data_IF_597832846416
#
_entry.id   IF_597832846416
#
_cell.length_a   1.000
_cell.length_b   1.000
_cell.length_c   1.000
_cell.angle_alpha   90.00
_cell.angle_beta   90.00
_cell.angle_gamma   90.00
#
_symmetry.space_group_name_H-M   'P 1'
#
loop_
_entity.id
_entity.type
_entity.pdbx_description
1 polymer ?
#
# COMPACT_ATOMS: atom_id res chain seq x y z
N UNK A 1 22.25 26.91 -19.41
CA UNK A 1 21.36 26.11 -19.91
C UNK A 1 21.07 24.98 -19.12
N UNK A 2 19.64 25.35 -18.57
CA UNK A 2 18.94 24.77 -17.58
C UNK A 2 18.48 24.01 -17.67
N UNK A 3 19.07 22.44 -18.10
CA UNK A 3 18.05 21.37 -18.28
C UNK A 3 16.64 21.04 -17.29
N UNK A 4 15.78 21.14 -18.02
CA UNK A 4 14.53 20.93 -17.40
C UNK A 4 14.46 19.47 -16.54
N UNK A 5 13.77 19.53 -15.21
CA UNK A 5 13.66 18.79 -14.26
C UNK A 5 13.22 17.26 -14.97
N UNK A 6 11.97 17.84 -16.25
CA UNK A 6 11.41 17.12 -17.09
C UNK A 6 13.00 15.59 -17.98
N UNK A 7 13.92 16.39 -18.19
CA UNK A 7 14.36 15.89 -19.41
C UNK A 7 15.41 15.01 -17.73
N UNK A 8 15.40 15.54 -16.54
CA UNK A 8 16.55 14.85 -15.61
C UNK A 8 15.54 13.48 -15.10
N UNK A 9 14.49 13.61 -15.12
CA UNK A 9 13.41 12.47 -14.56
C UNK A 9 13.62 10.92 -15.97
N UNK A 10 12.74 12.23 -17.00
CA UNK A 10 13.28 10.93 -18.16
C UNK A 10 14.37 9.92 -18.34
N UNK A 11 15.43 11.16 -18.16
CA UNK A 11 16.54 10.37 -18.50
C UNK A 11 17.16 9.44 -17.36
N UNK A 12 16.87 9.42 -15.68
CA UNK A 12 16.90 8.60 -15.13
C UNK A 12 16.10 6.81 -14.76
N UNK A 13 14.24 7.89 -15.43
CA UNK A 13 14.02 6.64 -15.52
C UNK A 13 14.73 5.64 -16.68
N UNK A 14 14.46 6.10 -17.65
CA UNK A 14 15.39 5.55 -19.17
C UNK A 14 16.79 4.91 -18.21
N UNK A 15 17.53 5.60 -17.76
CA UNK A 15 18.77 5.17 -17.41
C UNK A 15 18.51 3.60 -16.25
N UNK A 16 17.58 3.45 -15.33
CA UNK A 16 17.20 2.41 -14.20
C UNK A 16 16.89 1.48 -15.18
N UNK A 17 15.80 1.91 -16.15
CA UNK A 17 15.49 0.60 -17.42
C UNK A 17 16.50 -0.23 -17.59
N UNK A 18 17.73 0.45 -18.54
CA UNK A 18 18.70 0.32 -19.26
C UNK A 18 19.55 -0.74 -18.25
N UNK A 19 19.85 0.22 -17.19
CA UNK A 19 21.03 -0.89 -15.68
C UNK A 19 20.13 -1.94 -15.73
N UNK A 20 18.80 -1.94 -15.34
CA UNK A 20 17.72 -3.45 -15.12
C UNK A 20 18.39 -4.18 -16.15
N UNK A 21 18.14 -3.52 -17.56
CA UNK A 21 18.37 -4.22 -19.02
C UNK A 21 19.33 -4.87 -19.52
N UNK A 22 20.30 -4.22 -18.69
CA UNK A 22 22.11 -4.45 -18.75
C UNK A 22 22.15 -5.09 -18.01
N UNK A 23 21.96 -5.22 -16.77
CA UNK A 23 22.43 -6.30 -15.16
C UNK A 23 21.56 -7.40 -15.49
N UNK A 24 20.53 -7.79 -16.48
CA UNK A 24 19.62 -9.21 -16.62
C UNK A 24 20.81 -9.92 -17.77
N UNK A 25 21.07 -8.92 -18.52
CA UNK A 25 22.21 -9.25 -19.52
C UNK A 25 23.07 -10.08 -18.95
N UNK A 26 23.76 -8.88 -17.75
CA UNK A 26 25.05 -9.42 -17.59
C UNK A 26 25.09 -10.80 -16.65
N UNK A 27 24.04 -11.22 -16.19
CA UNK A 27 23.54 -12.19 -15.75
C UNK A 27 23.31 -13.64 -16.13
N UNK A 28 23.18 -13.22 -17.56
CA UNK A 28 22.53 -14.54 -18.40
C UNK A 28 24.07 -14.25 -19.09
N UNK A 29 25.01 -13.70 -18.75
CA UNK A 29 26.73 -13.59 -19.24
C UNK A 29 27.68 -14.18 -18.20
N UNK A 30 27.03 -14.77 -16.91
CA UNK A 30 28.02 -15.46 -16.07
C UNK A 30 28.81 -14.16 -15.60
N UNK A 31 28.60 -12.62 -15.55
CA UNK A 31 28.80 -11.72 -15.00
C UNK A 31 28.32 -10.74 -13.72
N UNK A 32 28.60 -10.99 -12.48
CA UNK A 32 27.98 -10.65 -11.64
C UNK A 32 28.70 -9.41 -11.19
N UNK A 33 28.43 -8.01 -11.09
CA UNK A 33 28.58 -6.81 -10.78
C UNK A 33 28.75 -6.93 -9.36
N UNK A 34 29.91 -6.87 -8.54
CA UNK A 34 29.57 -6.66 -6.96
C UNK A 34 28.68 -5.53 -6.42
N UNK A 35 27.59 -5.98 -5.63
CA UNK A 35 27.14 -4.79 -5.40
C UNK A 35 27.96 -4.06 -4.66
N UNK A 36 27.86 -2.62 -5.59
CA UNK A 36 28.50 -1.17 -4.72
C UNK A 36 27.40 -1.08 -3.74
N UNK A 37 28.13 -0.87 -2.64
CA UNK A 37 28.32 -0.59 -1.41
C UNK A 37 26.74 0.23 -1.13
N UNK A 38 25.34 -0.07 -0.89
CA UNK A 38 24.82 0.68 0.31
C UNK A 38 24.94 -0.06 1.54
N UNK A 39 25.65 1.24 2.77
CA UNK A 39 25.97 0.92 3.82
C UNK A 39 24.98 0.53 4.56
N UNK A 40 24.32 -0.31 3.97
CA UNK A 40 23.22 -0.98 5.16
C UNK A 40 23.61 -1.99 6.28
N UNK A 41 23.40 -0.88 7.80
CA UNK A 41 23.92 -1.77 8.67
C UNK A 41 22.81 -3.40 8.62
N UNK A 42 23.93 -4.60 8.86
CA UNK A 42 23.36 -5.81 9.09
C UNK A 42 21.67 -5.42 9.57
N UNK A 43 20.84 -5.91 8.64
CA UNK A 43 18.96 -6.18 9.31
C UNK A 43 19.22 -7.21 10.02
N UNK A 44 18.34 -7.33 11.57
CA UNK A 44 18.74 -7.78 12.20
C UNK A 44 17.49 -8.79 12.35
N UNK A 45 17.17 -9.89 12.63
CA UNK A 45 16.05 -10.83 13.09
C UNK A 45 15.63 -10.83 14.53
N UNK A 46 14.89 -11.00 15.21
CA UNK A 46 14.68 -11.31 16.95
C UNK A 46 14.26 -13.14 16.93
N UNK A 47 13.70 -13.41 15.53
CA UNK A 47 13.24 -14.95 15.81
C UNK A 47 14.50 -15.77 14.59
N UNK A 48 14.43 -16.88 14.59
CA UNK A 48 15.20 -17.22 12.96
C UNK A 48 14.55 -16.70 11.89
N UNK A 49 13.14 -16.96 11.90
CA UNK A 49 12.33 -16.92 10.73
C UNK A 49 12.08 -18.17 9.57
N UNK A 50 12.73 -17.82 8.28
CA UNK A 50 12.63 -18.53 7.23
C UNK A 50 14.19 -19.01 7.52
N UNK A 51 15.32 -18.19 7.56
CA UNK A 51 16.95 -18.64 8.17
C UNK A 51 17.54 -17.40 7.28
N UNK A 52 18.69 -16.86 6.96
CA UNK A 52 19.80 -16.44 6.27
C UNK A 52 18.98 -15.95 5.03
N UNK A 53 18.75 -14.64 4.61
CA UNK A 53 19.02 -14.70 2.80
C UNK A 53 20.37 -15.14 2.43
N UNK A 54 19.96 -15.29 1.31
CA UNK A 54 20.93 -15.75 -0.05
C UNK A 54 21.04 -14.37 -0.93
N UNK A 55 22.03 -14.16 -1.53
CA UNK A 55 22.43 -13.20 -2.49
C UNK A 55 21.75 -13.89 -3.85
N UNK A 56 20.47 -12.76 -4.36
CA UNK A 56 20.53 -13.30 -5.88
C UNK A 56 21.01 -13.75 -6.75
N UNK A 57 21.16 -14.22 -7.58
CA UNK A 57 22.08 -14.25 -8.84
C UNK A 57 21.96 -13.61 -9.88
N UNK A 58 20.17 -12.72 -9.61
CA UNK A 58 19.85 -12.43 -10.76
C UNK A 58 19.74 -10.65 -10.32
N UNK A 59 19.78 -10.53 -9.22
CA UNK A 59 20.30 -8.83 -8.24
C UNK A 59 18.72 -8.24 -8.08
N UNK A 60 17.80 -9.01 -7.92
CA UNK A 60 16.57 -8.45 -7.89
C UNK A 60 15.97 -8.41 -6.61
N UNK A 61 16.00 -10.03 -6.14
CA UNK A 61 15.15 -10.55 -4.78
C UNK A 61 15.79 -11.48 -4.37
N UNK A 62 16.78 -11.22 -2.56
CA UNK A 62 17.50 -11.96 -1.85
C UNK A 62 15.88 -12.89 -0.88
N UNK A 63 16.34 -13.67 -0.80
CA UNK A 63 15.32 -14.85 -0.56
C UNK A 63 16.02 -15.92 0.46
N UNK A 64 15.56 -16.15 1.83
CA UNK A 64 15.86 -17.54 2.30
C UNK A 64 15.68 -18.96 1.60
N UNK A 65 16.97 -19.91 2.23
CA UNK A 65 17.10 -21.04 1.21
C UNK A 65 15.61 -21.50 1.28
N UNK A 66 15.24 -22.18 0.03
CA UNK A 66 14.03 -22.95 -0.22
C UNK A 66 13.45 -21.88 -0.98
N UNK A 67 13.10 -20.51 -1.08
CA UNK A 67 12.56 -19.81 -1.85
C UNK A 67 12.93 -19.41 -2.93
N UNK A 68 11.75 -19.19 -4.00
CA UNK A 68 12.11 -18.45 -5.45
C UNK A 68 11.04 -17.70 -5.75
N UNK A 69 11.16 -16.93 -6.76
CA UNK A 69 10.41 -15.58 -7.20
C UNK A 69 10.26 -15.57 -8.87
N UNK A 70 9.15 -15.31 -8.93
CA UNK A 70 8.91 -15.12 -10.58
C UNK A 70 8.73 -13.46 -10.37
N UNK A 71 8.72 -12.52 -11.32
CA UNK A 71 8.81 -11.63 -11.73
C UNK A 71 7.76 -11.88 -13.18
N UNK A 72 6.43 -11.21 -13.10
CA UNK A 72 4.97 -11.76 -13.54
C UNK A 72 4.66 -10.34 -14.22
N UNK A 73 5.01 -9.31 -13.45
CA UNK A 73 4.37 -7.64 -14.61
C UNK A 73 5.85 -6.74 -14.83
N UNK A 74 6.10 -5.83 -15.13
CA UNK A 74 6.63 -4.78 -15.00
C UNK A 74 5.84 -3.59 -16.11
N UNK A 75 6.94 -2.41 -15.78
CA UNK A 75 6.30 -0.91 -15.78
C UNK A 75 6.63 -0.81 -17.47
N UNK A 76 6.07 -0.01 -17.98
CA UNK A 76 6.58 0.00 -19.61
C UNK A 76 6.11 -1.24 -20.62
N UNK A 77 5.59 -2.46 -20.09
CA UNK A 77 5.29 -3.32 -20.86
C UNK A 77 3.54 -2.89 -21.64
N UNK A 78 3.69 -3.59 -22.83
CA UNK A 78 2.58 -3.43 -23.80
C UNK A 78 1.80 -4.36 -22.34
N UNK A 79 0.03 -3.86 -22.29
CA UNK A 79 -1.04 -4.40 -22.17
C UNK A 79 -2.11 -5.38 -22.96
N UNK A 80 -2.76 -6.33 -22.61
CA UNK A 80 -3.53 -6.41 -23.65
C UNK A 80 -4.70 -5.77 -23.91
N UNK A 81 -4.80 -4.50 -23.51
CA UNK A 81 -5.71 -3.42 -24.20
C UNK A 81 -4.83 -2.58 -25.13
N UNK A 82 -3.40 -2.78 -25.59
CA UNK A 82 -2.69 -1.74 -25.93
C UNK A 82 -2.29 -0.81 -25.52
N UNK A 83 -2.44 -0.62 -23.84
CA UNK A 83 -1.80 0.47 -23.49
C UNK A 83 -0.53 0.23 -23.30
N UNK A 84 0.23 0.80 -21.98
CA UNK A 84 1.73 0.38 -21.26
C UNK A 84 1.12 0.05 -20.02
N UNK A 85 1.91 -0.60 -19.63
CA UNK A 85 1.78 -1.12 -17.98
C UNK A 85 2.56 0.33 -17.13
N UNK A 86 1.59 1.25 -16.39
CA UNK A 86 2.14 2.29 -15.67
C UNK A 86 3.13 1.98 -14.42
N UNK A 87 4.24 3.28 -14.56
CA UNK A 87 4.63 2.66 -13.28
C UNK A 87 4.79 3.09 -11.51
N UNK A 88 5.59 3.12 -10.55
CA UNK A 88 5.02 3.27 -9.78
C UNK A 88 4.03 2.46 -8.45
N UNK A 89 4.65 0.57 -8.67
CA UNK A 89 3.27 -0.30 -8.34
C UNK A 89 3.17 0.08 -6.99
N UNK A 90 2.32 -0.37 -6.58
CA UNK A 90 1.65 0.25 -5.11
C UNK A 90 1.13 -1.01 -4.46
N UNK A 91 -0.21 -0.43 -4.00
CA UNK A 91 -1.24 -1.19 -3.30
C UNK A 91 -1.62 -2.49 -4.10
N UNK A 92 -1.98 -3.72 -3.48
CA UNK A 92 -2.05 -4.59 -4.59
C UNK A 92 -3.22 -5.47 -3.84
N UNK A 93 -4.33 -6.07 -4.40
CA UNK A 93 -5.32 -7.49 -4.25
C UNK A 93 -5.02 -8.27 -4.74
N UNK A 94 -5.17 -9.62 -4.23
CA UNK A 94 -5.11 -10.71 -4.61
C UNK A 94 -6.78 -11.41 -4.66
N UNK A 95 -7.50 -11.61 -5.71
CA UNK A 95 -9.08 -12.14 -6.18
C UNK A 95 -9.13 -13.67 -6.42
N UNK A 96 -9.34 -14.75 -6.13
CA UNK A 96 -9.89 -15.75 -6.85
C UNK A 96 -11.34 -15.23 -7.78
N UNK A 97 -10.31 -15.92 -8.81
CA UNK A 97 -11.38 -16.07 -10.38
C UNK A 97 -11.72 -17.31 -10.57
N UNK A 98 -10.77 -18.52 -10.49
CA UNK A 98 -11.10 -20.07 -10.22
C UNK A 98 -10.34 -20.78 -9.43
N UNK A 99 -10.34 -22.05 -9.68
CA UNK A 99 -9.01 -22.68 -8.90
C UNK A 99 -8.13 -22.73 -9.32
N UNK A 100 -7.31 -21.99 -10.24
CA UNK A 100 -6.20 -21.86 -11.20
C UNK A 100 -6.00 -20.38 -11.26
N UNK A 101 -6.99 -19.45 -11.55
CA UNK A 101 -6.55 -18.31 -11.74
C UNK A 101 -6.65 -16.84 -10.54
N UNK A 102 -6.10 -15.79 -10.24
CA UNK A 102 -6.36 -15.32 -9.75
C UNK A 102 -5.84 -13.70 -10.55
N UNK A 103 -7.00 -12.47 -10.08
CA UNK A 103 -6.70 -11.01 -10.47
C UNK A 103 -6.36 -10.62 -9.43
N UNK A 104 -5.07 -9.68 -9.92
CA UNK A 104 -4.09 -8.67 -9.12
C UNK A 104 -4.26 -7.49 -9.05
N UNK A 105 -5.17 -6.91 -8.82
CA UNK A 105 -5.85 -5.52 -9.07
C UNK A 105 -4.18 -4.51 -8.14
N UNK A 106 -4.17 -3.82 -9.09
CA UNK A 106 -2.62 -3.03 -8.27
C UNK A 106 -3.04 -1.48 -8.85
N UNK A 107 -2.72 -0.49 -7.76
CA UNK A 107 -2.55 0.87 -7.81
C UNK A 107 -0.97 1.39 -8.43
N UNK A 108 -1.44 2.34 -9.20
CA UNK A 108 -0.05 2.72 -9.48
C UNK A 108 0.05 4.38 -8.95
N UNK A 109 0.69 4.84 -8.01
CA UNK A 109 1.04 5.79 -7.30
C UNK A 109 1.81 7.30 -8.11
N UNK A 110 0.99 7.34 -9.33
CA UNK A 110 1.57 8.58 -10.63
C UNK A 110 1.09 9.97 -10.15
N UNK A 111 1.54 11.02 -9.79
CA UNK A 111 0.91 12.27 -9.59
C UNK A 111 0.70 12.97 -11.40
N UNK A 112 -0.22 14.01 -11.05
CA UNK A 112 -0.66 14.77 -12.30
C UNK A 112 0.91 15.23 -12.96
N UNK A 113 1.78 15.15 -13.01
CA UNK A 113 3.32 15.57 -13.39
C UNK A 113 3.71 14.64 -14.06
N UNK A 114 3.19 13.32 -13.67
CA UNK A 114 4.22 12.19 -14.42
C UNK A 114 3.42 11.29 -14.99
N UNK A 115 3.10 12.16 -16.20
CA UNK A 115 2.18 11.80 -17.38
C UNK A 115 2.79 10.50 -18.33
N UNK A 116 4.26 10.73 -18.49
CA UNK A 116 5.33 9.96 -19.13
C UNK A 116 5.34 8.56 -18.51
N UNK A 117 4.86 8.15 -16.94
CA UNK A 117 5.55 6.91 -16.16
C UNK A 117 3.88 6.27 -16.73
N UNK A 118 2.41 6.84 -16.69
CA UNK A 118 1.32 6.30 -16.82
C UNK A 118 0.69 5.34 -18.34
N UNK A 119 -0.76 5.15 -17.94
CA UNK A 119 -0.89 4.32 -19.09
C UNK A 119 -1.00 4.92 -20.48
N UNK A 120 -1.18 5.97 -20.61
CA UNK A 120 -0.75 6.88 -21.74
C UNK A 120 0.01 7.39 -22.34
N UNK A 121 1.76 7.09 -21.40
CA UNK A 121 2.42 7.89 -22.13
C UNK A 121 3.21 7.52 -23.44
N UNK A 122 2.84 6.81 -23.99
CA UNK A 122 3.06 6.37 -25.55
C UNK A 122 1.88 7.00 -26.35
N UNK A 123 2.27 8.02 -27.57
CA UNK A 123 1.46 8.97 -28.59
C UNK A 123 0.89 7.67 -29.64
N UNK A 124 1.69 6.70 -29.87
CA UNK A 124 2.04 5.64 -30.87
C UNK A 124 0.72 4.59 -30.51
N UNK A 125 0.37 4.87 -29.34
CA UNK A 125 -0.51 3.61 -28.95
C UNK A 125 -1.96 3.64 -30.02
N UNK A 126 -2.22 2.27 -29.95
CA UNK A 126 -3.31 1.75 -30.97
C UNK A 126 -4.03 1.28 -29.87
N UNK A 127 -5.02 1.96 -29.28
CA UNK A 127 -6.23 1.71 -28.05
C UNK A 127 -7.03 1.90 -28.40
N UNK A 128 -7.84 0.90 -28.49
CA UNK A 128 -9.85 0.71 -27.87
C UNK A 128 -10.10 1.34 -26.36
N UNK A 129 -9.40 1.97 -26.18
CA UNK A 129 -9.87 2.80 -24.71
C UNK A 129 -11.35 4.20 -24.53
N UNK A 130 -11.73 3.70 -23.98
CA UNK A 130 -12.77 4.27 -23.63
C UNK A 130 -12.76 5.18 -22.33
N UNK A 131 -12.79 6.96 -23.13
CA UNK A 131 -12.13 7.88 -22.93
C UNK A 131 -13.37 8.31 -21.67
N UNK A 132 -14.18 7.99 -22.08
CA UNK A 132 -15.51 8.24 -21.00
C UNK A 132 -14.99 7.79 -19.45
N UNK A 133 -14.49 6.98 -19.00
CA UNK A 133 -13.67 6.04 -18.22
C UNK A 133 -12.54 6.72 -17.53
N UNK A 134 -12.50 8.16 -17.71
CA UNK A 134 -11.42 8.99 -16.73
C UNK A 134 -12.14 9.69 -16.04
N UNK A 135 -11.35 9.81 -14.94
CA UNK A 135 -11.91 10.29 -13.59
C UNK A 135 -11.39 11.84 -14.31
N UNK A 136 -10.12 12.21 -13.81
CA UNK A 136 -9.38 13.67 -13.59
C UNK A 136 -8.63 13.79 -15.29
N UNK A 137 -8.89 14.82 -15.53
CA UNK A 137 -7.97 15.15 -16.64
C UNK A 137 -6.92 17.00 -16.60
N UNK A 138 -6.29 17.12 -16.77
CA UNK A 138 -4.71 18.04 -16.57
C UNK A 138 -5.93 19.15 -17.46
N UNK A 139 -5.59 20.60 -17.33
CA UNK A 139 -5.93 21.59 -18.42
C UNK A 139 -5.34 21.46 -19.43
N UNK A 140 -4.90 21.09 -20.40
CA UNK A 140 -4.60 20.63 -21.48
C UNK A 140 -5.58 19.06 -22.21
N UNK A 141 -6.23 18.56 -21.61
CA UNK A 141 -7.02 17.63 -21.71
C UNK A 141 -6.58 15.95 -21.33
N UNK A 142 -5.10 16.07 -21.05
CA UNK A 142 -4.48 15.20 -20.74
C UNK A 142 -4.92 14.12 -19.48
N UNK A 143 -5.19 12.75 -19.52
CA UNK A 143 -5.37 12.24 -18.23
C UNK A 143 -4.30 12.23 -16.86
N UNK A 144 -4.88 12.53 -15.89
CA UNK A 144 -3.86 12.75 -14.56
C UNK A 144 -3.58 11.22 -14.41
N UNK A 145 -2.24 10.87 -14.25
CA UNK A 145 -1.49 9.48 -14.14
C UNK A 145 -1.64 7.99 -13.51
N UNK A 146 -2.59 8.61 -12.33
CA UNK A 146 -3.22 7.56 -11.80
C UNK A 146 -4.13 6.56 -12.24
N UNK A 147 -4.19 5.54 -11.18
CA UNK A 147 -5.49 4.49 -11.56
C UNK A 147 -5.03 3.41 -11.02
N UNK A 148 -5.49 2.23 -11.67
CA UNK A 148 -5.16 0.61 -11.21
C UNK A 148 -4.90 -0.39 -12.98
N UNK A 149 -4.04 -1.01 -12.59
CA UNK A 149 -4.35 -2.56 -13.65
C UNK A 149 -4.62 -3.65 -12.73
N UNK A 150 -5.05 -4.22 -13.69
CA UNK A 150 -5.05 -5.69 -13.45
C UNK A 150 -4.71 -6.74 -14.00
N UNK A 151 -3.82 -7.66 -13.31
CA UNK A 151 -3.29 -8.77 -13.67
C UNK A 151 -3.83 -10.27 -13.84
N UNK A 152 -4.45 -10.82 -14.31
CA UNK A 152 -5.10 -12.24 -14.36
C UNK A 152 -3.77 -13.44 -14.68
N UNK A 153 -3.08 -14.05 -13.45
CA UNK A 153 -2.31 -15.01 -13.45
C UNK A 153 -2.78 -16.22 -13.24
N UNK A 154 -1.83 -17.02 -13.54
CA UNK A 154 -2.45 -18.71 -13.50
C UNK A 154 -1.42 -18.80 -12.34
N UNK A 155 -2.02 -19.92 -11.44
CA UNK A 155 -0.93 -20.19 -10.33
C UNK A 155 -0.67 -21.51 -10.32
N UNK A 156 -1.24 -22.29 -11.19
CA UNK A 156 -0.60 -23.49 -11.98
C UNK A 156 0.28 -23.30 -12.71
N UNK A 157 0.46 -23.00 -13.57
CA UNK A 157 1.86 -22.36 -14.64
C UNK A 157 2.66 -21.81 -14.44
N UNK A 158 2.21 -20.54 -13.60
CA UNK A 158 3.10 -19.32 -13.14
C UNK A 158 3.10 -18.28 -14.33
N UNK A 159 1.94 -18.47 -15.02
CA UNK A 159 2.31 -17.38 -16.37
C UNK A 159 1.27 -16.34 -16.25
N UNK A 160 1.23 -15.13 -16.19
CA UNK A 160 0.47 -14.32 -16.55
C UNK A 160 -0.35 -14.51 -17.95
N UNK A 161 -1.74 -14.44 -18.23
CA UNK A 161 -2.61 -14.75 -19.33
C UNK A 161 -2.96 -13.48 -19.51
N UNK A 162 -3.47 -11.98 -18.41
CA UNK A 162 -3.82 -11.17 -19.16
C UNK A 162 -3.18 -10.22 -18.25
N UNK A 163 -3.19 -8.20 -18.98
CA UNK A 163 -2.76 -7.51 -17.90
C UNK A 163 -3.72 -6.10 -18.71
N UNK A 164 -4.62 -5.11 -18.20
CA UNK A 164 -5.46 -4.32 -18.72
C UNK A 164 -4.97 -3.03 -17.45
N UNK A 165 -5.58 -1.27 -18.38
CA UNK A 165 -6.16 -1.09 -17.02
C UNK A 165 -7.33 -0.86 -16.42
N UNK A 166 -7.77 -1.12 -15.40
CA UNK A 166 -8.53 -1.27 -14.91
C UNK A 166 -9.47 -0.01 -13.81
N UNK A 167 -8.80 1.04 -13.45
CA UNK A 167 -9.20 2.65 -13.19
C UNK A 167 -7.72 3.32 -13.48
N UNK A 168 -8.11 4.59 -14.56
CA UNK A 168 -7.85 5.98 -15.03
C UNK A 168 -8.16 6.91 -14.53
N UNK A 169 -7.11 8.02 -14.55
CA UNK A 169 -7.35 9.69 -14.70
C UNK A 169 -7.32 9.80 -13.22
N UNK A 170 -7.09 8.94 -11.88
CA UNK A 170 -6.53 9.97 -10.55
C UNK A 170 -5.36 9.97 -10.28
N UNK A 171 -5.46 10.74 -8.87
CA UNK A 171 -3.64 10.77 -8.44
C UNK A 171 -3.15 10.34 -7.30
N UNK A 172 -1.80 9.60 -7.37
CA UNK A 172 -1.55 9.59 -6.42
C UNK A 172 -1.85 8.18 -5.83
N UNK A 173 -2.41 7.13 -6.35
CA UNK A 173 -3.28 5.86 -5.69
C UNK A 173 -1.91 5.14 -5.25
N UNK A 174 -1.90 5.49 -3.99
CA UNK A 174 -0.90 4.67 -3.20
C UNK A 174 -1.49 3.49 -2.82
N UNK A 175 -2.05 2.87 -1.70
CA UNK A 175 -2.71 1.68 -0.94
C UNK A 175 -4.05 1.31 -1.14
N UNK A 176 -4.63 0.86 -0.76
CA UNK A 176 -5.90 0.46 -0.44
C UNK A 176 -6.88 -0.44 0.37
N UNK A 177 -7.59 -1.22 -0.41
CA UNK A 177 -8.06 -2.55 0.24
C UNK A 177 -8.82 -3.73 -0.08
N UNK A 178 -8.97 -4.55 -0.23
CA UNK A 178 -9.84 -6.01 -0.32
C UNK A 178 -11.04 -5.86 0.58
N UNK A 179 -12.31 -5.87 -0.98
CA UNK A 179 -13.65 -5.68 -0.12
C UNK A 179 -14.20 -7.26 -0.17
N UNK A 180 -15.01 -7.63 1.16
CA UNK A 180 -15.64 -9.12 1.00
C UNK A 180 -16.31 -9.87 -0.06
N UNK A 181 -16.79 -9.02 -1.10
CA UNK A 181 -17.50 -8.89 -2.69
C UNK A 181 -16.37 -8.97 -3.45
N UNK A 182 -15.07 -8.93 -3.67
CA UNK A 182 -14.33 -9.14 -4.72
C UNK A 182 -14.07 -8.14 -5.51
N UNK A 183 -14.36 -6.92 -4.84
CA UNK A 183 -13.52 -5.84 -5.46
C UNK A 183 -12.63 -5.26 -4.70
N UNK A 184 -11.66 -4.45 -5.67
CA UNK A 184 -10.34 -3.58 -4.76
C UNK A 184 -10.42 -2.02 -4.44
N UNK A 185 -10.43 -1.69 -3.19
CA UNK A 185 -10.80 -0.05 -2.86
C UNK A 185 -9.47 0.97 -3.38
N UNK A 186 -8.72 1.66 -4.32
CA UNK A 186 -8.10 2.44 -4.48
C UNK A 186 -8.23 3.85 -3.92
N UNK A 187 -7.17 4.34 -3.51
CA UNK A 187 -7.32 5.25 -1.99
C UNK A 187 -6.29 6.06 -3.12
N UNK A 188 -6.47 7.41 -2.87
CA UNK A 188 -6.12 8.16 -3.50
C UNK A 188 -4.72 9.20 -2.15
N UNK A 189 -3.96 9.06 -2.03
CA UNK A 189 -2.86 9.64 -1.13
C UNK A 189 -2.97 10.82 -1.34
N UNK A 190 -3.67 11.89 -1.78
CA UNK A 190 -3.79 13.25 -1.93
C UNK A 190 -4.65 13.89 -1.87
N UNK A 191 -4.38 15.41 -1.88
CA UNK A 191 -6.06 15.94 -1.99
C UNK A 191 -6.11 17.38 -2.48
N UNK A 192 -4.93 17.12 -3.82
CA UNK A 192 -5.07 17.70 -5.01
C UNK A 192 -6.41 18.36 -5.00
N UNK A 193 -6.38 19.34 -6.25
CA UNK A 193 -8.12 19.35 -6.90
C UNK A 193 -8.34 20.96 -7.34
N UNK A 194 -9.43 21.55 -7.40
CA UNK A 194 -9.57 22.80 -7.91
C UNK A 194 -8.86 23.96 -7.06
N UNK A 195 -8.33 24.40 -6.33
CA UNK A 195 -7.79 25.00 -5.51
C UNK A 195 -6.28 25.27 -6.17
N UNK A 196 -5.52 23.94 -6.75
CA UNK A 196 -4.67 23.95 -6.97
C UNK A 196 -4.25 23.55 -8.95
N UNK A 197 -5.81 24.48 -9.29
CA UNK A 197 -5.56 24.11 -10.70
C UNK A 197 -6.06 23.02 -11.81
N UNK A 198 -6.23 21.87 -10.73
CA UNK A 198 -7.01 20.30 -11.61
C UNK A 198 -8.46 20.71 -11.83
N UNK A 199 -9.17 20.18 -12.99
CA UNK A 199 -10.51 20.54 -13.32
C UNK A 199 -11.41 20.04 -12.19
N UNK A 200 -10.89 19.05 -11.25
CA UNK A 200 -12.03 18.39 -10.34
C UNK A 200 -10.52 18.06 -9.10
N UNK A 201 -11.77 17.67 -7.97
CA UNK A 201 -11.07 17.66 -6.61
C UNK A 201 -10.65 16.06 -6.41
N UNK A 202 -9.52 15.65 -6.00
CA UNK A 202 -9.04 14.51 -6.08
C UNK A 202 -8.54 14.19 -3.98
N UNK A 203 -8.18 12.77 -3.74
CA UNK A 203 -8.57 12.43 -2.35
C UNK A 203 -9.64 11.87 -1.66
N UNK A 204 -9.68 10.73 -3.11
CA UNK A 204 -10.67 9.78 -2.77
C UNK A 204 -10.97 8.52 -2.47
N UNK A 205 -11.86 7.60 -2.24
CA UNK A 205 -11.65 6.12 -2.51
C UNK A 205 -12.47 5.84 -3.74
N UNK A 206 -12.00 4.86 -4.66
CA UNK A 206 -12.33 4.01 -6.01
C UNK A 206 -12.93 2.79 -5.82
N UNK A 207 -13.85 2.20 -5.98
CA UNK A 207 -14.22 0.34 -6.14
C UNK A 207 -13.77 -0.10 -7.68
N UNK A 208 -12.84 -1.19 -7.53
CA UNK A 208 -13.01 -1.66 -9.10
C UNK A 208 -12.84 -3.18 -8.65
N UNK A 209 -14.13 -3.49 -9.21
CA UNK A 209 -14.62 -5.23 -9.22
C UNK A 209 -13.08 -5.87 -9.76
N UNK A 210 -12.63 -6.86 -9.26
CA UNK A 210 -11.18 -7.84 -9.99
C UNK A 210 -11.91 -8.41 -11.01
N UNK A 211 -13.17 -8.67 -11.15
CA UNK A 211 -13.56 -9.58 -12.50
C UNK A 211 -13.74 -8.89 -13.41
N UNK A 212 -13.77 -7.50 -13.83
CA UNK A 212 -13.91 -6.62 -14.34
C UNK A 212 -12.79 -7.04 -15.95
N UNK A 213 -13.49 -6.22 -17.04
CA UNK A 213 -11.88 -6.67 -18.56
C UNK A 213 -11.63 -5.42 -19.28
N UNK A 214 -11.82 -4.23 -18.48
CA UNK A 214 -11.20 -2.85 -18.80
C UNK A 214 -11.56 -1.76 -17.53
N UNK A 215 -11.78 -0.40 -17.97
CA UNK A 215 -11.05 0.43 -17.01
C UNK A 215 -12.68 0.48 -16.86
N UNK A 216 -13.28 0.81 -15.19
CA UNK A 216 -14.37 0.49 -14.33
C UNK A 216 -14.78 1.98 -14.92
N UNK A 217 -16.24 2.75 -14.48
CA UNK A 217 -16.61 3.83 -14.36
C UNK A 217 -16.03 4.61 -13.17
N UNK A 218 -14.89 5.48 -13.03
CA UNK A 218 -14.81 6.08 -11.93
C UNK A 218 -15.06 7.20 -11.23
N UNK A 219 -16.26 6.32 -10.24
CA UNK A 219 -16.70 6.70 -9.18
C UNK A 219 -16.27 6.98 -7.78
N UNK A 220 -16.41 8.08 -7.41
CA UNK A 220 -15.57 8.42 -6.25
C UNK A 220 -16.59 8.10 -4.82
N UNK A 221 -16.47 7.36 -3.96
CA UNK A 221 -17.18 6.81 -2.50
C UNK A 221 -16.84 8.51 -1.64
N UNK A 222 -17.43 9.71 -2.03
CA UNK A 222 -17.19 11.00 -1.68
C UNK A 222 -17.76 10.69 0.15
N UNK A 223 -18.18 9.44 0.99
CA UNK A 223 -18.96 9.68 1.60
C UNK A 223 -17.98 8.83 2.72
N UNK A 224 -16.88 8.39 2.10
CA UNK A 224 -15.51 8.02 3.36
C UNK A 224 -14.73 9.60 3.33
N UNK A 225 -14.97 10.46 3.12
CA UNK A 225 -14.36 11.70 2.93
C UNK A 225 -13.17 11.84 2.19
N UNK A 226 -12.46 13.13 2.33
CA UNK A 226 -11.54 13.78 1.56
C UNK A 226 -10.37 13.85 2.45
N UNK A 227 -9.11 13.65 2.49
CA UNK A 227 -8.33 13.42 2.95
C UNK A 227 -7.02 12.86 2.03
N UNK A 228 -5.73 12.78 2.73
CA UNK A 228 -4.91 11.78 2.02
C UNK A 228 -5.11 10.30 2.13
N UNK A 229 -5.19 9.62 1.93
CA UNK A 229 -6.09 8.28 2.15
C UNK A 229 -4.67 7.35 1.88
N UNK A 230 -4.91 6.79 2.54
CA UNK A 230 -3.25 5.78 2.37
C UNK A 230 -4.33 3.98 2.10
N UNK A 231 -4.74 3.60 3.10
CA UNK A 231 -4.79 2.61 3.07
C UNK A 231 -6.98 2.39 3.78
N UNK A 232 -7.17 1.07 3.23
CA UNK A 232 -8.69 0.27 3.85
C UNK A 232 -8.96 -0.89 3.97
N UNK A 233 -9.28 -0.94 4.96
CA UNK A 233 -9.52 -2.57 5.23
C UNK A 233 -11.45 -2.44 5.58
N UNK A 234 -12.10 -3.76 5.41
CA UNK A 234 -13.39 -3.71 5.64
C UNK A 234 -13.19 -5.12 6.84
N UNK A 235 -14.40 -4.57 7.62
CA UNK A 235 -14.88 -5.87 8.94
C UNK A 235 -15.71 -7.00 7.98
N UNK A 236 -14.99 -7.86 7.67
CA UNK A 236 -16.26 -8.85 6.72
C UNK A 236 -17.72 -9.05 7.51
N UNK A 237 -17.61 -9.13 8.80
CA UNK A 237 -19.08 -9.42 9.49
C UNK A 237 -19.95 -8.01 9.42
N UNK A 238 -19.66 -7.02 9.94
CA UNK A 238 -20.46 -5.65 9.53
C UNK A 238 -20.69 -4.79 8.55
N UNK A 239 -19.23 -4.79 7.82
CA UNK A 239 -19.47 -3.86 6.56
C UNK A 239 -18.82 -3.10 7.05
N UNK A 240 -18.18 -2.73 8.38
CA UNK A 240 -17.60 -1.55 8.78
C UNK A 240 -16.04 -1.25 7.82
N UNK A 241 -15.94 -0.13 7.11
CA UNK A 241 -14.40 0.18 6.47
C UNK A 241 -13.53 1.24 7.79
N UNK A 242 -12.40 0.90 7.94
CA UNK A 242 -11.39 1.66 8.77
C UNK A 242 -10.42 2.02 7.17
N UNK A 243 -10.22 2.87 7.96
CA UNK A 243 -9.17 3.92 6.88
C UNK A 243 -8.10 4.38 7.63
N UNK A 244 -6.85 4.39 6.67
CA UNK A 244 -5.66 5.36 7.34
C UNK A 244 -5.44 6.26 6.53
N UNK A 245 -4.58 7.41 7.47
CA UNK A 245 -4.70 9.08 6.66
C UNK A 245 -3.25 9.28 6.51
N UNK A 246 -2.26 9.82 5.55
CA UNK A 246 -0.54 10.12 5.51
C UNK A 246 -0.47 11.15 5.87
N UNK A 247 -0.50 11.30 7.23
CA UNK A 247 -0.19 12.95 7.70
C UNK A 247 0.47 12.57 8.97
N UNK A 248 1.31 13.55 9.17
CA UNK A 248 2.37 13.84 10.64
C UNK A 248 1.06 13.95 11.64
N UNK A 249 0.13 13.93 11.95
CA UNK A 249 -0.65 14.57 12.72
C UNK A 249 -2.58 13.43 12.39
N UNK A 250 -2.48 12.67 11.16
CA UNK A 250 -3.18 12.10 10.93
C UNK A 250 -4.09 11.24 12.50
N UNK A 251 -5.20 10.99 11.67
CA UNK A 251 -6.38 10.45 12.41
C UNK A 251 -6.27 8.76 11.87
N UNK A 252 -7.33 8.19 12.73
CA UNK A 252 -7.58 6.61 11.97
C UNK A 252 -9.28 6.86 12.29
N UNK A 253 -10.05 6.51 10.87
CA UNK A 253 -11.11 6.69 10.53
C UNK A 253 -11.87 5.60 10.59
N UNK A 254 -12.85 4.99 10.63
CA UNK A 254 -13.97 4.55 10.22
C UNK A 254 -15.09 5.13 9.97
N UNK A 255 -15.97 4.39 8.38
CA UNK A 255 -16.96 4.54 7.65
C UNK A 255 -18.03 3.53 7.80
N UNK A 256 -19.64 4.12 8.39
CA UNK A 256 -20.20 3.27 8.56
C UNK A 256 -21.21 3.43 7.67
N UNK A 257 -21.24 2.38 6.53
CA UNK A 257 -21.83 2.67 5.04
C UNK A 257 -23.77 2.09 5.39
N UNK A 258 -24.33 3.23 4.88
CA UNK A 258 -25.67 2.87 5.06
C UNK A 258 -26.57 1.52 4.44
N UNK A 259 -25.48 0.87 3.50
CA UNK A 259 -25.55 -0.40 3.02
C UNK A 259 -24.39 -1.21 3.04
N UNK A 260 -24.10 -1.82 3.73
CA UNK A 260 -22.81 -2.62 4.47
C UNK A 260 -22.44 -3.36 2.95
N UNK A 261 -23.15 -3.99 1.74
CA UNK A 261 -22.37 -4.49 0.58
C UNK A 261 -22.00 -2.88 -0.77
N UNK A 262 -23.28 -1.75 -0.47
CA UNK A 262 -23.07 -0.59 -1.26
C UNK A 262 -22.22 0.38 -0.50
N UNK A 263 -20.92 0.64 -0.49
CA UNK A 263 -20.09 1.78 -0.01
C UNK A 263 -20.57 2.98 -0.98
N UNK A 264 -21.16 3.36 -1.87
CA UNK A 264 -21.57 4.74 -2.35
C UNK A 264 -23.11 4.59 -2.34
N UNK A 265 -23.79 3.83 -1.14
CA UNK A 265 -24.96 4.55 -0.49
C UNK A 265 -25.35 5.41 0.15
N UNK A 266 -23.58 6.05 0.70
CA UNK A 266 -24.12 6.98 1.87
C UNK A 266 -23.81 6.30 3.01
N UNK A 267 -23.44 7.08 4.11
CA UNK A 267 -22.79 6.51 5.62
C UNK A 267 -22.29 7.50 6.46
N UNK A 268 -21.69 7.44 7.28
CA UNK A 268 -21.32 8.59 8.29
C UNK A 268 -19.38 7.74 8.28
N UNK A 269 -18.76 9.17 8.24
CA UNK A 269 -17.43 8.79 8.81
C UNK A 269 -17.44 9.50 10.23
N UNK A 270 -16.74 8.84 10.95
CA UNK A 270 -15.81 8.92 11.83
C UNK A 270 -14.63 8.54 12.67
N UNK A 271 -13.93 9.73 13.43
CA UNK A 271 -12.75 9.71 13.54
C UNK A 271 -12.45 8.95 15.36
N UNK A 272 -11.60 8.43 15.49
CA UNK A 272 -10.85 6.98 16.93
C UNK A 272 -10.52 8.18 17.87
N UNK A 273 -11.06 8.13 18.84
CA UNK A 273 -10.79 9.15 20.51
C UNK A 273 -10.77 7.60 21.41
N UNK A 274 -9.42 7.93 21.96
CA UNK A 274 -9.09 7.74 23.23
C UNK A 274 -9.92 7.94 24.76
N UNK A 275 -10.58 6.89 25.41
CA UNK A 275 -11.46 7.29 26.10
C UNK A 275 -11.46 8.37 27.10
N UNK A 276 -9.70 7.92 27.70
CA UNK A 276 -8.87 8.28 29.12
C UNK A 276 -8.26 9.48 28.57
N UNK A 277 -8.08 9.41 27.46
CA UNK A 277 -7.03 10.27 27.11
C UNK A 277 -7.70 11.55 25.43
N UNK A 278 -9.12 12.22 25.55
CA UNK A 278 -8.93 13.30 24.48
C UNK A 278 -8.14 13.46 23.96
N UNK A 279 -8.04 13.97 22.40
CA UNK A 279 -6.99 14.79 21.62
C UNK A 279 -5.45 14.11 22.28
N UNK A 280 -5.59 12.68 22.26
CA UNK A 280 -4.42 11.62 22.88
C UNK A 280 -3.51 11.85 21.49
N UNK A 281 -2.12 12.06 21.85
CA UNK A 281 -1.09 11.86 21.30
C UNK A 281 -0.20 10.70 21.06
N UNK A 282 -0.48 9.73 20.01
CA UNK A 282 -0.30 8.28 20.30
C UNK A 282 1.42 7.98 19.62
N UNK A 283 1.49 9.09 19.03
CA UNK A 283 2.97 9.10 18.23
C UNK A 283 4.16 8.60 18.82
N UNK A 284 4.22 8.67 20.44
CA UNK A 284 5.57 8.97 21.32
C UNK A 284 6.57 9.77 21.07
N UNK A 285 6.32 10.37 19.72
CA UNK A 285 7.41 11.21 19.73
C UNK A 285 8.42 12.08 20.67
N UNK A 286 7.75 12.17 21.74
CA UNK A 286 7.99 13.50 23.10
C UNK A 286 8.40 12.73 24.19
N UNK A 287 8.50 11.03 24.10
CA UNK A 287 8.12 10.42 25.53
C UNK A 287 7.61 9.23 25.44
N UNK A 288 7.09 8.09 26.00
CA UNK A 288 6.56 6.95 25.75
C UNK A 288 5.26 7.05 26.48
N UNK A 289 4.34 7.68 26.17
CA UNK A 289 3.12 8.20 26.65
C UNK A 289 2.23 6.83 26.32
N UNK A 290 2.76 5.68 25.77
CA UNK A 290 1.79 4.49 25.57
C UNK A 290 2.86 3.32 25.37
N UNK A 291 2.37 2.61 26.27
CA UNK A 291 3.48 1.13 26.47
C UNK A 291 3.20 0.68 24.91
N UNK A 292 4.44 -0.44 24.55
CA UNK A 292 4.22 -1.57 24.07
C UNK A 292 3.45 -2.78 24.90
N UNK A 293 1.89 -3.32 23.95
CA UNK A 293 1.19 -3.82 24.95
C UNK A 293 -0.10 -3.57 25.40
N UNK A 294 0.21 -2.16 25.92
CA UNK A 294 -0.50 -1.43 26.56
C UNK A 294 -1.85 -1.17 25.64
N UNK A 295 -3.17 -1.16 26.58
CA UNK A 295 -4.59 -1.47 25.39
C UNK A 295 -5.17 -0.35 26.43
N UNK A 296 -6.07 -0.03 25.46
CA UNK A 296 -6.72 1.29 25.73
C UNK A 296 -8.32 1.29 25.16
N UNK A 297 -8.91 1.62 25.99
CA UNK A 297 -10.79 1.86 25.08
C UNK A 297 -10.94 2.93 24.37
N UNK A 298 -12.07 2.38 23.43
CA UNK A 298 -11.67 3.83 22.06
C UNK A 298 -13.00 3.94 22.03
N UNK A 299 -13.78 5.33 21.52
CA UNK A 299 -14.97 5.73 21.07
C UNK A 299 -15.06 6.37 19.46
N UNK A 300 -15.58 6.27 19.10
CA UNK A 300 -15.81 7.49 17.48
C UNK A 300 -16.66 8.52 17.79
N UNK A 301 -16.25 9.07 17.16
CA UNK A 301 -16.68 11.02 16.56
C UNK A 301 -17.60 10.96 15.13
N UNK A 302 -18.96 11.33 15.61
CA UNK A 302 -19.35 12.00 13.62
C UNK A 302 -18.30 13.05 13.33
N UNK A 303 -17.62 13.08 11.68
CA UNK A 303 -17.22 13.66 11.02
C UNK A 303 -18.26 14.82 10.83
N UNK A 304 -18.73 15.34 10.43
CA UNK A 304 -19.16 16.83 9.44
C UNK A 304 -18.40 16.76 8.22
N UNK A 305 -19.08 17.23 6.98
CA UNK A 305 -18.59 18.23 6.07
C UNK A 305 -17.02 17.68 5.59
N UNK A 306 -17.60 15.91 5.40
CA UNK A 306 -16.73 14.94 5.02
C UNK A 306 -16.05 15.47 3.93
N UNK A 307 -16.31 15.71 2.47
CA UNK A 307 -15.80 15.86 1.58
C UNK A 307 -14.76 17.25 1.66
N UNK A 308 -14.50 17.71 2.74
CA UNK A 308 -13.27 18.73 3.22
C UNK A 308 -12.69 19.81 2.14
N UNK A 309 -13.55 21.40 1.50
CA UNK A 309 -12.85 21.12 0.79
C UNK A 309 -11.23 22.24 1.22
N UNK A 310 -11.27 22.29 2.21
CA UNK A 310 -10.36 22.62 2.77
C UNK A 310 -9.25 21.61 3.21
N UNK A 311 -9.43 20.52 2.83
CA UNK A 311 -8.56 19.37 3.84
C UNK A 311 -7.73 19.78 5.12
N UNK A 312 -9.28 19.78 5.83
CA UNK A 312 -8.98 20.31 7.26
C UNK A 312 -9.46 19.18 8.23
N UNK A 313 -9.70 17.94 7.60
CA UNK A 313 -10.62 16.44 8.14
C UNK A 313 -10.15 16.29 9.58
N UNK A 314 -8.60 16.18 9.33
CA UNK A 314 -7.75 15.69 10.78
C UNK A 314 -7.72 16.92 11.42
N UNK A 315 -7.51 18.43 11.43
CA UNK A 315 -7.64 19.50 12.50
C UNK A 315 -8.88 19.22 12.92
N UNK A 316 -9.95 18.92 12.35
CA UNK A 316 -11.27 19.23 12.88
C UNK A 316 -11.87 18.41 13.79
N UNK A 317 -11.12 17.27 13.53
CA UNK A 317 -11.32 15.46 14.12
C UNK A 317 -10.52 15.72 15.34
N UNK A 318 -9.21 16.20 15.15
CA UNK A 318 -8.48 16.28 16.74
C UNK A 318 -8.73 17.77 17.39
N UNK A 319 -9.68 18.44 17.30
CA UNK A 319 -10.31 19.66 18.01
C UNK A 319 -11.29 18.94 18.02
N UNK A 320 -12.53 18.17 17.59
CA UNK A 320 -13.32 17.55 18.83
C UNK A 320 -13.08 16.07 19.13
N UNK A 321 -11.87 16.22 19.50
CA UNK A 321 -11.30 15.27 20.69
C UNK A 321 -10.61 13.50 20.09
N UNK A 322 -10.20 13.70 18.99
CA UNK A 322 -9.65 12.67 17.82
C UNK A 322 -8.08 12.47 18.31
N UNK A 323 -7.90 11.55 18.74
CA UNK A 323 -6.42 10.72 18.71
C UNK A 323 -5.55 10.76 17.74
N UNK A 324 -4.23 11.76 17.56
CA UNK A 324 -3.30 11.83 16.19
C UNK A 324 -2.54 10.42 16.59
N UNK A 325 -1.80 10.04 15.16
CA UNK A 325 -1.40 9.32 14.76
C UNK A 325 0.14 9.75 13.72
N UNK A 326 0.84 9.17 13.43
CA UNK A 326 2.44 9.13 13.29
C UNK A 326 2.01 9.04 11.87
N UNK A 327 1.69 9.41 10.70
CA UNK A 327 1.71 9.08 9.23
C UNK A 327 0.83 7.76 9.18
N UNK A 328 -0.23 7.66 9.06
CA UNK A 328 -0.76 6.09 9.02
C UNK A 328 -1.05 5.62 7.79
N UNK A 329 -0.46 4.80 7.80
CA UNK A 329 -0.08 3.76 5.70
C UNK A 329 -1.19 2.46 5.92
N UNK A 330 -0.65 1.42 5.72
CA UNK A 330 -1.41 -0.02 5.56
C UNK A 330 -2.22 -0.54 6.87
N UNK A 331 -3.42 -0.88 6.50
CA UNK A 331 -4.37 -1.35 6.91
C UNK A 331 -4.88 -2.50 7.02
N UNK A 332 -5.12 -3.95 7.38
CA UNK A 332 -5.51 -4.88 6.98
C UNK A 332 -6.28 -5.80 8.10
N UNK A 333 -7.14 -6.45 7.49
CA UNK A 333 -8.06 -7.42 8.63
C UNK A 333 -7.30 -8.50 9.00
N UNK A 334 -7.08 -9.14 9.74
CA UNK A 334 -7.01 -10.30 10.80
C UNK A 334 -8.04 -11.44 11.47
N UNK A 335 -9.14 -11.22 11.10
CA UNK A 335 -9.49 -12.83 11.31
C UNK A 335 -11.39 -12.23 12.25
N UNK A 336 -10.76 -11.48 13.28
CA UNK A 336 -11.09 -10.85 14.14
C UNK A 336 -11.35 -9.58 14.70
N UNK A 337 -9.93 -9.02 14.38
CA UNK A 337 -9.42 -7.81 14.67
C UNK A 337 -8.96 -6.75 13.19
N UNK A 338 -7.82 -6.06 13.58
CA UNK A 338 -6.87 -5.34 12.47
C UNK A 338 -5.95 -4.75 12.68
N UNK A 339 -4.63 -4.62 12.21
CA UNK A 339 -3.93 -3.85 12.41
C UNK A 339 -3.65 -3.18 11.26
N UNK A 340 -3.09 -2.07 11.82
CA UNK A 340 -2.64 -0.59 11.22
C UNK A 340 -1.10 0.12 11.35
N UNK A 341 -0.56 0.25 10.60
CA UNK A 341 0.58 0.92 10.76
C UNK A 341 0.73 2.52 11.12
N UNK A 342 1.67 2.97 11.61
CA UNK A 342 2.14 4.77 11.43
C UNK A 342 3.18 4.45 11.48
N UNK A 343 3.52 4.97 10.16
CA UNK A 343 5.37 4.95 9.50
C UNK A 343 6.18 5.22 10.50
N UNK A 344 6.02 6.62 10.56
CA UNK A 344 7.14 7.19 11.74
C UNK A 344 7.03 7.54 13.30
N UNK A 345 5.84 6.66 14.04
CA UNK A 345 6.04 6.20 15.33
C UNK A 345 6.92 5.88 16.27
N UNK A 346 7.14 6.02 17.08
CA UNK A 346 7.99 6.18 18.32
C UNK A 346 9.03 7.00 18.61
N UNK A 347 9.54 6.95 19.81
CA UNK A 347 10.60 7.92 20.28
C UNK A 347 12.04 7.88 19.33
N UNK A 348 11.87 6.65 18.31
CA UNK A 348 13.30 6.74 17.46
C UNK A 348 12.72 6.82 15.86
N UNK A 349 11.45 7.14 15.78
CA UNK A 349 10.80 7.40 14.71
C UNK A 349 10.90 6.38 12.97
N UNK A 350 11.03 4.98 13.88
CA UNK A 350 11.13 4.21 13.04
C UNK A 350 9.92 2.72 12.89
N UNK A 351 8.95 3.56 13.41
CA UNK A 351 7.78 3.07 13.04
C UNK A 351 6.73 2.34 14.39
N UNK A 352 5.64 2.29 14.09
CA UNK A 352 4.76 1.17 15.16
C UNK A 352 3.64 0.44 14.24
N UNK A 353 3.42 -0.35 14.96
CA UNK A 353 1.80 -1.43 14.35
C UNK A 353 0.90 -1.16 15.64
N UNK A 354 -0.38 -0.73 15.34
CA UNK A 354 -1.32 -0.79 16.20
C UNK A 354 -2.14 -1.72 15.95
N UNK A 355 -2.78 -2.60 16.54
CA UNK A 355 -4.01 -3.46 16.78
C UNK A 355 -5.18 -2.73 17.47
N UNK A 356 -6.85 -3.02 16.44
CA UNK A 356 -7.93 -2.27 16.99
C UNK A 356 -8.60 -3.87 17.04
N UNK A 357 -9.17 -3.73 18.47
CA UNK A 357 -10.09 -5.04 18.89
C UNK A 357 -11.63 -4.26 18.32
N UNK A 358 -12.07 -4.86 17.35
CA UNK A 358 -13.31 -3.78 17.00
C UNK A 358 -14.97 -3.88 18.57
N UNK A 359 -15.33 -3.25 18.69
CA UNK A 359 -16.51 -3.76 19.89
C UNK A 359 -17.52 -4.68 18.58
N UNK A 360 -17.70 -5.85 19.97
CA UNK A 360 -18.98 -6.79 19.35
C UNK A 360 -20.48 -5.88 18.61
N UNK A 361 -20.25 -4.68 19.01
CA UNK A 361 -21.34 -3.79 18.98
C UNK A 361 -21.18 -2.51 18.15
N UNK A 362 -19.99 -2.68 17.54
CA UNK A 362 -19.28 -2.22 16.67
C UNK A 362 -20.45 -0.94 15.83
N UNK A 363 -20.27 0.32 15.71
CA UNK A 363 -21.40 0.98 15.33
C UNK A 363 -22.65 1.13 15.35
N UNK A 364 -22.81 -0.01 16.51
CA UNK A 364 -24.27 0.13 17.28
C UNK A 364 -24.28 1.22 18.78
N UNK A 365 -25.64 1.11 19.19
CA UNK A 365 -26.05 1.61 20.69
C UNK A 365 -25.32 0.91 21.82
N UNK A 366 -25.07 -0.12 21.17
CA UNK A 366 -24.27 -1.24 22.48
C UNK A 366 -23.06 -0.65 22.96
N UNK A 367 -22.08 -0.06 21.78
CA UNK A 367 -20.68 0.18 21.69
C UNK A 367 -20.25 0.99 22.81
N UNK A 368 -20.58 1.82 23.20
CA UNK A 368 -20.92 2.71 24.59
C UNK A 368 -20.61 1.70 25.60
N UNK A 369 -21.04 0.95 25.85
CA UNK A 369 -21.22 -0.26 27.28
C UNK A 369 -20.06 -1.13 27.36
N UNK A 370 -19.40 -1.55 25.73
CA UNK A 370 -18.65 -3.08 25.65
C UNK A 370 -18.12 -2.30 24.41
N UNK A 371 -17.03 -0.93 24.61
CA UNK A 371 -15.96 -0.24 23.98
C UNK A 371 -15.11 -1.22 22.61
N UNK A 372 -14.66 -0.66 21.80
CA UNK A 372 -13.16 -1.07 20.98
C UNK A 372 -12.45 -0.92 21.81
N UNK A 373 -11.27 -1.65 21.41
CA UNK A 373 -9.76 -1.56 22.21
C UNK A 373 -9.02 -0.92 21.12
N UNK A 374 -7.56 -0.07 21.43
CA UNK A 374 -6.49 0.03 20.59
C UNK A 374 -5.31 -0.73 21.55
N UNK A 375 -4.54 -1.29 20.49
CA UNK A 375 -3.42 -1.57 21.30
C UNK A 375 -2.07 -0.98 20.69
N UNK A 376 -0.94 -1.21 21.49
CA UNK A 376 0.30 -0.41 20.66
C UNK A 376 1.16 -1.80 20.74
N UNK A 377 0.68 -2.59 19.44
CA UNK A 377 1.00 -3.79 19.33
C UNK A 377 2.69 -4.04 19.22
N UNK A 378 3.54 -3.04 18.22
CA UNK A 378 5.03 -2.93 18.19
C UNK A 378 5.12 -1.82 18.21
N UNK A 379 6.57 -1.69 18.77
CA UNK A 379 7.00 0.29 18.83
C UNK A 379 8.50 -0.21 18.44
N UNK A 380 8.99 0.13 16.95
CA UNK A 380 10.37 0.10 16.83
C UNK A 380 11.58 1.16 17.11
N UNK A 381 12.17 0.27 18.05
CA UNK A 381 13.49 1.54 18.93
C UNK A 381 14.67 1.01 18.23
N UNK A 382 14.87 0.31 16.57
CA UNK A 382 15.64 0.03 16.27
C UNK A 382 15.57 -0.16 14.66
N UNK A 383 16.51 0.63 13.95
CA UNK A 383 16.34 0.43 12.35
C UNK A 383 16.66 -0.52 11.66
N UNK A 384 17.60 -1.54 12.53
CA UNK A 384 18.31 -2.53 12.17
C UNK A 384 16.87 -3.59 12.51
N UNK A 385 15.92 -4.01 12.52
CA UNK A 385 14.68 -5.02 13.38
C UNK A 385 13.92 -4.23 12.03
N UNK A 386 13.27 -3.33 12.44
CA UNK A 386 12.10 -2.64 11.82
C UNK A 386 12.11 -1.16 11.49
N UNK A 387 12.21 -0.76 10.44
CA UNK A 387 12.28 1.05 10.32
C UNK A 387 11.00 0.88 9.00
N UNK A 388 10.67 1.95 9.06
CA UNK A 388 9.09 2.34 8.47
C UNK A 388 8.67 1.71 7.75
N UNK A 389 7.93 0.87 8.68
CA UNK A 389 7.22 -0.17 7.84
C UNK A 389 5.54 0.58 7.43
N UNK A 390 5.10 0.42 6.61
CA UNK A 390 4.55 0.45 5.37
C UNK A 390 3.06 0.02 5.25
N UNK A 391 3.12 -0.61 4.13
CA UNK A 391 1.95 -1.82 3.41
C UNK A 391 2.45 -2.69 4.52
N UNK A 392 0.51 -3.27 4.47
CA UNK A 392 0.74 -4.42 6.08
C UNK A 392 0.06 -5.38 5.06
N UNK A 393 0.15 -6.80 4.97
CA UNK A 393 -0.75 -7.80 4.85
C UNK A 393 -0.75 -8.93 5.95
N UNK A 394 -1.38 -9.87 6.22
CA UNK A 394 -1.83 -11.03 6.64
C UNK A 394 -1.11 -12.45 6.50
N UNK A 395 -0.42 -13.40 6.95
CA UNK A 395 0.00 -14.28 6.09
C UNK A 395 -0.71 -15.58 6.66
N UNK A 396 -1.02 -16.73 5.70
CA UNK A 396 -1.43 -17.87 6.07
C UNK A 396 -1.80 -17.98 7.62
N UNK A 397 -0.17 -17.87 8.40
CA UNK A 397 -0.26 -18.08 9.82
C UNK A 397 -0.42 -17.62 10.71
N UNK A 398 -1.16 -15.95 10.52
CA UNK A 398 -1.53 -15.13 11.38
C UNK A 398 -0.28 -14.40 11.56
N UNK A 399 1.12 -14.36 10.64
CA UNK A 399 1.71 -13.54 11.16
C UNK A 399 1.63 -11.87 9.84
N UNK A 400 1.75 -10.78 10.46
CA UNK A 400 2.03 -9.64 9.77
C UNK A 400 2.82 -9.45 8.84
N UNK A 401 3.02 -9.26 7.69
CA UNK A 401 4.02 -8.99 6.87
C UNK A 401 3.64 -7.35 6.17
N UNK A 402 5.03 -6.84 6.64
CA UNK A 402 4.80 -5.30 6.08
C UNK A 402 6.22 -5.31 5.36
N UNK A 403 5.91 -4.20 4.37
CA UNK A 403 6.98 -3.81 3.30
C UNK A 403 7.41 -2.75 3.94
N UNK A 404 8.99 -2.65 4.06
CA UNK A 404 9.41 -1.09 4.23
C UNK A 404 9.65 -0.16 3.39
N UNK A 405 9.71 1.07 3.46
CA UNK A 405 9.85 2.25 2.84
C UNK A 405 10.82 3.26 3.28
N UNK A 406 12.05 2.80 3.77
CA UNK A 406 12.94 3.48 4.38
C UNK A 406 13.81 4.40 3.51
N UNK A 407 13.52 5.89 4.46
CA UNK A 407 14.35 6.99 3.56
C UNK A 407 15.71 6.91 3.34
N UNK A 408 16.88 5.76 3.77
CA UNK A 408 17.89 5.22 4.04
C UNK A 408 18.03 3.98 3.66
N UNK A 409 18.87 3.30 3.03
CA UNK A 409 19.75 1.87 2.85
C UNK A 409 18.46 0.74 2.17
N UNK A 410 18.39 -0.40 2.33
CA UNK A 410 18.17 -1.75 1.45
C UNK A 410 16.60 -1.88 2.26
N UNK A 411 15.39 -1.80 1.66
CA UNK A 411 14.47 -2.13 1.88
C UNK A 411 14.02 -3.87 2.03
N UNK A 412 13.29 -3.92 2.49
CA UNK A 412 12.63 -5.18 3.66
C UNK A 412 11.48 -5.56 3.35
N UNK A 413 10.71 -7.05 2.98
CA UNK A 413 9.69 -7.46 3.76
C UNK A 413 10.15 -8.06 4.94
N UNK A 414 8.98 -7.69 5.83
CA UNK A 414 9.15 -8.50 7.08
C UNK A 414 7.97 -8.98 7.66
N UNK A 415 8.98 -9.83 8.29
CA UNK A 415 7.04 -10.54 9.07
C UNK A 415 7.36 -10.06 10.62
N UNK A 416 5.88 -9.76 11.24
CA UNK A 416 5.76 -9.59 12.69
C UNK A 416 5.29 -10.99 13.36
N UNK A 417 5.51 -11.66 14.54
CA UNK A 417 5.10 -12.81 14.95
C UNK A 417 4.03 -12.22 16.00
N UNK A 418 2.88 -13.36 16.61
CA UNK A 418 1.58 -12.56 17.43
C UNK A 418 2.01 -12.31 18.39
N UNK A 419 3.28 -12.16 19.11
CA UNK A 419 4.32 -11.62 20.06
C UNK A 419 4.95 -11.01 19.91
N UNK A 420 4.63 -9.78 18.68
CA UNK A 420 5.63 -8.84 18.13
C UNK A 420 7.23 -8.73 17.56
N UNK A 421 7.85 -10.29 17.89
CA UNK A 421 8.78 -10.47 16.86
C UNK A 421 8.94 -10.46 15.59
N UNK A 422 10.15 -9.50 15.26
CA UNK A 422 10.75 -9.07 13.48
C UNK A 422 11.07 -10.00 12.89
N UNK A 423 11.59 -10.38 11.68
CA UNK A 423 12.24 -11.66 10.97
C UNK A 423 11.55 -11.03 9.67
N UNK A 424 13.13 -11.01 8.84
CA UNK A 424 13.11 -10.77 7.58
C UNK A 424 12.32 -11.85 6.83
N UNK A 425 11.72 -11.68 5.43
CA UNK A 425 11.33 -12.55 4.64
C UNK A 425 11.43 -12.32 3.00
N UNK A 426 12.17 -11.21 2.87
CA UNK A 426 12.57 -10.35 1.56
C UNK A 426 13.58 -9.45 1.68
N UNK A 427 14.82 -9.49 1.26
CA UNK A 427 15.83 -8.27 1.06
C UNK A 427 15.44 -8.02 -1.09
N UNK A 428 15.28 -6.43 -0.92
CA UNK A 428 15.48 -5.97 -2.29
C UNK A 428 16.78 -6.16 -2.41
N UNK A 429 17.71 -6.48 -4.11
CA UNK A 429 18.82 -6.45 -4.43
C UNK A 429 19.23 -5.63 -5.87
N UNK A 430 17.89 -5.00 -5.78
CA UNK A 430 18.70 -4.00 -7.21
C UNK A 430 19.23 -2.40 -6.69
N UNK A 431 20.10 -2.60 -7.39
CA UNK A 431 21.45 -1.76 -7.25
C UNK A 431 20.70 0.21 -8.08
N UNK A 432 19.44 -0.07 -7.47
CA UNK A 432 18.92 1.74 -7.76
C UNK A 432 18.85 2.32 -6.37
N UNK A 433 19.45 3.42 -6.51
CA UNK A 433 19.57 3.94 -5.71
C UNK A 433 18.30 5.15 -5.43
N UNK A 434 17.61 5.20 -5.02
CA UNK A 434 16.29 6.46 -5.26
C UNK A 434 16.67 7.60 -4.36
N UNK A 435 16.54 8.97 -4.72
CA UNK A 435 16.94 10.45 -4.13
C UNK A 435 16.26 9.98 -2.33
N UNK A 436 17.65 10.15 -1.92
CA UNK A 436 17.87 9.99 -0.42
C UNK A 436 18.85 8.96 0.34
N UNK A 437 19.25 8.07 -0.54
CA UNK A 437 20.51 6.77 -0.12
C UNK A 437 19.23 5.40 -0.08
N UNK A 438 18.17 5.25 -0.53
CA UNK A 438 17.73 4.05 -0.24
C UNK A 438 17.41 3.46 -1.57
N UNK A 439 17.42 2.09 -1.82
CA UNK A 439 16.70 1.44 -3.14
C UNK A 439 15.39 1.48 -3.43
N UNK A 440 14.59 1.53 -4.03
CA UNK A 440 13.51 1.22 -4.47
C UNK A 440 12.37 0.53 -3.41
N UNK A 441 11.70 0.81 -2.72
CA UNK A 441 10.40 0.30 -1.55
C UNK A 441 10.25 -1.25 -2.36
N UNK A 442 9.48 -1.95 -1.23
CA UNK A 442 8.56 -2.74 -1.25
C UNK A 442 7.16 -2.16 -1.39
N UNK A 443 5.56 -2.75 -2.17
CA UNK A 443 4.59 -2.08 -1.97
C UNK A 443 3.42 -3.56 -2.00
N UNK A 444 2.53 -3.02 -2.00
CA UNK A 444 1.08 -3.98 -2.09
C UNK A 444 1.01 -5.44 -2.20
N UNK A 445 2.02 -5.94 -1.23
CA UNK A 445 2.42 -7.60 -0.19
C UNK A 445 1.31 -7.93 -0.16
N UNK A 446 0.49 -9.12 -0.93
CA UNK A 446 -0.92 -10.07 -0.58
C UNK A 446 -0.84 -11.33 -0.58
N UNK A 447 -1.52 -12.39 -0.50
CA UNK A 447 -2.03 -13.76 -0.82
C UNK A 447 -2.89 -13.91 -2.18
N UNK A 448 -2.31 -15.30 -2.76
CA UNK A 448 -2.84 -16.25 -3.28
C UNK A 448 -3.75 -16.66 -1.61
N UNK A 449 -5.22 -17.15 -2.56
CA UNK A 449 -5.92 -17.39 -1.61
C UNK A 449 -5.70 -18.74 -1.14
N UNK A 450 -5.03 -19.69 -1.75
CA UNK A 450 -4.49 -21.12 -1.28
C UNK A 450 -3.22 -21.19 -0.14
N UNK A 451 -2.86 -19.67 0.10
CA UNK A 451 -1.43 -18.96 0.84
C UNK A 451 -0.27 -19.62 0.27
N UNK A 452 0.01 -20.06 -1.12
CA UNK A 452 1.34 -20.74 -1.30
C UNK A 452 2.14 -19.35 -2.19
N UNK A 453 1.30 -18.46 -2.32
CA UNK A 453 2.57 -17.60 -3.30
C UNK A 453 1.81 -16.43 -2.58
N UNK A 454 2.98 -15.40 -1.86
CA UNK A 454 3.06 -14.07 -1.88
C UNK A 454 3.15 -12.95 -2.99
N UNK A 455 2.59 -12.52 -3.62
CA UNK A 455 2.90 -11.46 -4.14
C UNK A 455 3.36 -10.16 -3.73
N UNK A 456 4.29 -9.64 -3.91
CA UNK A 456 4.89 -7.94 -3.89
C UNK A 456 5.57 -7.59 -4.74
N UNK A 457 5.05 -6.30 -5.04
CA UNK A 457 5.69 -5.01 -5.52
C UNK A 457 7.17 -4.74 -4.96
N UNK A 458 7.85 -4.34 -6.38
CA UNK A 458 9.13 -3.42 -6.31
C UNK A 458 7.98 -2.23 -7.22
N UNK A 459 8.46 -0.67 -6.02
CA UNK A 459 7.93 0.49 -6.52
C UNK A 459 8.28 0.82 -7.95
N UNK A 460 9.28 1.54 -8.57
CA UNK A 460 9.99 1.86 -9.59
C UNK A 460 11.47 1.36 -9.80
N UNK A 461 11.74 0.67 -10.44
CA UNK A 461 10.72 0.81 -12.03
C UNK A 461 9.77 -0.52 -11.87
N UNK A 462 9.01 -0.30 -11.78
CA UNK A 462 7.69 -1.16 -11.32
C UNK A 462 7.90 -2.87 -11.64
N UNK A 463 7.85 -3.79 -11.20
CA UNK A 463 7.70 -4.99 -11.33
C UNK A 463 6.89 -5.62 -9.86
N UNK A 464 6.17 -6.59 -10.58
CA UNK A 464 5.42 -7.65 -9.52
C UNK A 464 6.35 -9.08 -9.32
N UNK A 465 6.29 -9.52 -8.18
CA UNK A 465 6.93 -10.53 -8.08
C UNK A 465 6.20 -11.95 -7.28
N UNK A 466 5.83 -12.41 -7.66
CA UNK A 466 5.20 -13.81 -7.29
C UNK A 466 6.28 -14.62 -6.64
N UNK A 467 6.51 -15.03 -5.18
CA UNK A 467 7.03 -15.60 -4.55
C UNK A 467 6.86 -16.91 -3.55
N UNK A 468 7.19 -18.18 -4.32
CA UNK A 468 6.80 -19.21 -3.99
C UNK A 468 7.85 -19.85 -3.11
N UNK A 469 8.13 -20.48 -1.81
CA UNK A 469 8.31 -21.33 -1.36
C UNK A 469 7.96 -22.32 0.38
N UNK A 470 8.58 -22.74 0.70
CA UNK A 470 8.54 -23.89 2.46
C UNK A 470 7.27 -22.93 3.18
N UNK A 471 6.91 -22.20 3.21
CA UNK A 471 5.82 -21.55 4.06
C UNK A 471 5.83 -21.70 5.56
N UNK A 472 5.73 -23.22 5.40
CA UNK A 472 5.45 -23.80 6.85
C UNK A 472 6.65 -24.10 7.51
N UNK A 473 7.64 -23.57 7.21
CA UNK A 473 9.55 -24.10 7.70
C UNK A 473 9.58 -22.83 8.65
N UNK A 474 8.64 -22.11 8.92
CA UNK A 474 8.87 -20.89 9.97
C UNK A 474 9.63 -21.58 10.99
N UNK A 475 10.64 -20.67 11.85
CA UNK A 475 10.76 -20.84 12.90
C UNK A 475 11.17 -20.29 14.38
N UNK A 476 10.99 -19.85 15.50
CA UNK A 476 11.05 -19.15 15.83
C UNK A 476 12.37 -18.96 16.65
#
# INVERSE_FOLDING_TARGET
>A
MIQSRRAFMASATAAALSAYAARAQAVQQGQVPAARGFVDGPSRNEVFGYGPMRADPEGILDLPEGFSYRVISRAGQRMDDGLVTPDKFDGMGCFAIDADRVALVRNHELDQEEANLGAFARPDQDDDFNWDRIYGRQSDGAPVAGGTSTVIYNLRTGQTERQHLSLAGTNNNCAGGVTPWGSWLSCEETTDGVAGGLPQDHGWVFEVPATERGAVEPLPIRAMGRFKHEAVCIDPRTGVAYLTEDTGDSLFYRYLPDDRRNLHSGGRLQALVLIDAERGDTRNWHGHYWAQGERKAVRWIDMDHVESPDADLNLRGHAAGAAVFARGEGVHWAGDHLYFTCTSGGPAECGQIMRYDPSRFEGQSGEADEPGHLTLFVESGDRAVLDYVDNITIAPNGHVIGCEDKQRGVQHVKGVTADGRVYAIARNALDIEEPGGSNTEFAGACWSPDGRVMFVNLYSPGATLAITGPWDAFRV
#
